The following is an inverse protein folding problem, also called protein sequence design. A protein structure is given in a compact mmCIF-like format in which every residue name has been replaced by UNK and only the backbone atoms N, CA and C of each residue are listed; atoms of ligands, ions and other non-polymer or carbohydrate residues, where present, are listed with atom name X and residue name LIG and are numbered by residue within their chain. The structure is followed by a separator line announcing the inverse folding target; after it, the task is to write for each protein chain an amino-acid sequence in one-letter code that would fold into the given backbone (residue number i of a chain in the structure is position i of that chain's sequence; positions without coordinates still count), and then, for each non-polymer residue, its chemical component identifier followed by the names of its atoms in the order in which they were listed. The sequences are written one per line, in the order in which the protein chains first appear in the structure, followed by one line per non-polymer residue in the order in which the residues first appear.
data_IF_734641434787
#
_entry.id   IF_734641434787
#
_cell.length_a   1.000
_cell.length_b   1.000
_cell.length_c   1.000
_cell.angle_alpha   90.00
_cell.angle_beta   90.00
_cell.angle_gamma   90.00
#
_symmetry.space_group_name_H-M   'P 1'
#
loop_
_entity.id
_entity.type
_entity.pdbx_description
1 polymer ?
#
# COMPACT_ATOMS: atom_id res chain seq x y z
N UNK A 1 -2.35 -34.98 -23.29
CA UNK A 1 -2.45 -33.84 -23.62
C UNK A 1 -1.95 -32.92 -22.78
N UNK A 2 -0.47 -32.47 -23.04
CA UNK A 2 -0.09 -31.79 -21.89
C UNK A 2 -0.42 -30.49 -21.59
N UNK A 3 -0.35 -29.95 -20.69
CA UNK A 3 -0.88 -28.37 -20.28
C UNK A 3 0.52 -27.23 -20.37
N UNK A 4 1.46 -27.53 -21.40
CA UNK A 4 2.48 -26.86 -21.30
C UNK A 4 2.30 -25.23 -22.72
N UNK A 5 0.89 -25.24 -22.67
CA UNK A 5 0.80 -24.13 -23.73
C UNK A 5 0.11 -22.75 -22.88
N UNK A 6 -0.43 -22.87 -21.69
CA UNK A 6 -0.49 -22.07 -20.57
C UNK A 6 -0.29 -21.32 -20.08
N UNK A 7 1.31 -21.56 -19.84
CA UNK A 7 2.18 -20.46 -18.93
C UNK A 7 2.99 -19.95 -20.10
N UNK A 8 3.06 -19.90 -21.00
CA UNK A 8 3.37 -18.82 -22.32
C UNK A 8 3.95 -17.64 -22.12
N UNK A 9 2.63 -17.47 -21.81
CA UNK A 9 2.04 -15.95 -22.14
C UNK A 9 2.71 -14.94 -20.45
N UNK A 10 2.58 -15.63 -19.40
CA UNK A 10 2.14 -15.11 -17.82
C UNK A 10 3.47 -14.23 -17.86
N UNK A 11 3.39 -12.90 -17.65
CA UNK A 11 4.42 -11.82 -17.91
C UNK A 11 4.89 -11.10 -19.18
N UNK A 12 4.24 -11.39 -20.52
CA UNK A 12 4.52 -10.61 -21.13
C UNK A 12 3.87 -9.76 -21.43
N UNK A 13 2.88 -9.26 -20.69
CA UNK A 13 1.55 -8.18 -20.69
C UNK A 13 2.59 -7.51 -19.67
N UNK A 14 3.47 -6.34 -20.14
CA UNK A 14 3.82 -5.27 -19.47
C UNK A 14 2.92 -3.85 -19.54
N UNK A 15 1.94 -3.79 -19.41
CA UNK A 15 0.83 -2.55 -19.21
C UNK A 15 1.62 -1.69 -19.17
N UNK A 16 2.43 -1.22 -17.46
CA UNK A 16 3.09 -0.62 -17.57
C UNK A 16 4.47 -0.50 -17.37
N UNK A 17 5.08 0.57 -17.26
CA UNK A 17 6.63 0.35 -16.48
C UNK A 17 6.91 -0.20 -15.40
N UNK A 18 7.91 -0.98 -14.73
CA UNK A 18 7.79 -1.39 -13.64
C UNK A 18 7.61 -0.69 -12.30
N UNK A 19 8.49 0.94 -12.71
CA UNK A 19 8.21 1.70 -11.37
C UNK A 19 6.85 2.41 -11.00
N UNK A 20 6.33 2.77 -12.11
CA UNK A 20 4.66 2.96 -12.01
C UNK A 20 4.12 1.63 -11.59
N UNK A 21 4.41 0.38 -12.05
CA UNK A 21 3.39 -0.88 -11.24
C UNK A 21 3.73 -0.82 -10.02
N UNK A 22 4.96 -0.58 -9.14
CA UNK A 22 5.79 -0.78 -8.06
C UNK A 22 5.05 0.56 -6.75
N UNK A 23 4.49 1.49 -7.60
CA UNK A 23 4.25 2.58 -7.07
C UNK A 23 2.76 2.71 -6.78
N UNK A 24 2.06 1.89 -7.51
CA UNK A 24 0.29 1.38 -7.59
C UNK A 24 0.39 0.47 -6.24
N UNK A 25 1.34 -0.37 -6.59
CA UNK A 25 1.01 -1.31 -5.43
C UNK A 25 1.38 -0.69 -4.15
N UNK A 26 2.36 -0.09 -4.01
CA UNK A 26 2.81 0.13 -2.48
C UNK A 26 1.77 1.64 -1.97
N UNK A 27 1.38 2.41 -3.22
CA UNK A 27 0.06 3.38 -2.84
C UNK A 27 -1.23 2.32 -2.47
N UNK A 28 -1.41 1.34 -2.77
CA UNK A 28 -2.83 0.00 -2.09
C UNK A 28 -2.26 -0.17 -1.28
N UNK A 29 -1.40 -1.12 -0.61
CA UNK A 29 -1.24 -1.03 0.21
C UNK A 29 -1.27 0.04 1.27
N UNK A 30 -0.85 0.70 1.00
CA UNK A 30 -0.65 1.74 2.41
C UNK A 30 -2.41 2.81 2.48
N UNK A 31 -2.91 2.45 1.28
CA UNK A 31 -4.82 3.26 1.81
C UNK A 31 -4.99 2.49 2.65
N UNK A 32 -4.80 1.02 2.25
CA UNK A 32 -5.14 -0.30 3.04
C UNK A 32 -4.81 -0.22 4.20
N UNK A 33 -3.75 0.44 4.92
CA UNK A 33 -3.07 0.53 6.58
C UNK A 33 -3.59 1.84 6.94
N UNK A 34 -3.69 2.91 6.33
CA UNK A 34 -4.88 3.77 6.28
C UNK A 34 -6.18 3.68 7.09
N UNK A 35 -6.93 2.69 6.35
CA UNK A 35 -7.92 2.66 6.45
C UNK A 35 -7.93 1.91 8.23
N UNK A 36 -6.99 0.56 8.33
CA UNK A 36 -6.95 -0.35 9.62
C UNK A 36 -6.00 0.90 11.02
N UNK A 37 -5.63 1.56 10.54
CA UNK A 37 -4.67 2.42 11.55
C UNK A 37 -5.93 3.12 12.87
N UNK A 38 -7.43 2.91 12.36
CA UNK A 38 -7.65 3.52 13.38
C UNK A 38 -8.50 2.73 14.18
N UNK A 39 -8.55 1.40 14.02
CA UNK A 39 -8.73 0.48 14.42
C UNK A 39 -7.60 0.06 15.47
N UNK A 40 -6.27 -0.13 15.14
CA UNK A 40 -5.23 -0.27 15.60
C UNK A 40 -5.10 0.77 17.15
N UNK A 41 -5.91 2.14 16.91
CA UNK A 41 -5.52 3.04 17.70
C UNK A 41 -6.59 2.89 18.76
N UNK A 42 -7.92 1.99 18.42
CA UNK A 42 -8.97 1.78 19.21
C UNK A 42 -8.43 0.66 20.15
N UNK A 43 -7.91 -0.58 19.48
CA UNK A 43 -7.47 -1.66 20.02
C UNK A 43 -6.57 -1.28 20.98
N UNK A 44 -5.20 -0.10 21.20
CA UNK A 44 -4.32 0.03 21.87
C UNK A 44 -4.58 1.06 23.26
N UNK A 45 -5.96 1.75 22.75
CA UNK A 45 -6.47 2.58 23.79
C UNK A 45 -7.30 1.24 24.74
N UNK A 46 -8.21 0.74 24.20
CA UNK A 46 -8.78 -0.18 24.79
C UNK A 46 -8.00 -1.48 26.04
N UNK A 47 -6.46 -1.31 26.06
CA UNK A 47 -5.35 -2.36 25.81
C UNK A 47 -4.78 -0.95 27.42
N UNK A 48 -5.07 0.05 27.26
CA UNK A 48 -4.35 1.41 28.00
C UNK A 48 -3.05 1.29 27.55
N UNK A 49 -2.23 1.22 26.34
CA UNK A 49 -1.05 1.47 25.72
C UNK A 49 -0.60 2.63 24.94
N UNK A 50 -0.47 3.50 25.68
CA UNK A 50 -0.29 5.04 25.39
C UNK A 50 0.84 5.12 24.39
N UNK A 51 2.08 4.60 24.56
CA UNK A 51 3.22 4.24 23.59
C UNK A 51 2.50 3.78 22.26
N UNK A 52 1.84 2.89 22.40
CA UNK A 52 1.50 1.57 21.05
C UNK A 52 0.25 3.19 20.33
N UNK A 53 -0.54 3.62 21.40
CA UNK A 53 -1.58 4.09 20.80
C UNK A 53 -0.91 5.46 19.74
N UNK A 54 0.28 6.19 20.18
CA UNK A 54 1.36 7.22 19.71
C UNK A 54 1.83 6.71 18.54
N UNK A 55 2.52 5.80 18.67
CA UNK A 55 3.60 5.18 17.44
C UNK A 55 2.47 4.57 16.48
N UNK A 56 0.62 4.34 16.69
CA UNK A 56 -0.61 3.98 15.24
C UNK A 56 -0.86 5.52 14.68
N UNK A 57 -1.00 6.57 15.71
CA UNK A 57 -1.17 7.88 15.27
C UNK A 57 -0.17 8.49 14.26
N UNK A 58 0.94 8.34 14.61
CA UNK A 58 2.56 8.95 13.72
C UNK A 58 2.55 7.70 13.06
N UNK A 59 2.51 6.71 12.69
CA UNK A 59 2.54 6.02 11.66
C UNK A 59 1.24 5.55 10.55
N UNK A 60 0.26 6.49 10.93
CA UNK A 60 -1.10 6.63 9.78
C UNK A 60 -0.46 8.34 9.94
N UNK A 61 -0.05 9.72 10.05
CA UNK A 61 0.22 10.80 9.47
C UNK A 61 1.29 10.55 8.10
N UNK A 62 2.34 9.68 8.82
CA UNK A 62 3.56 9.74 7.81
C UNK A 62 2.78 8.74 6.52
N UNK A 63 2.20 8.04 6.73
CA UNK A 63 1.45 7.01 5.76
C UNK A 63 0.45 7.94 4.50
N UNK A 64 -0.06 8.69 5.53
CA UNK A 64 -0.99 9.92 4.66
C UNK A 64 -0.02 10.94 3.71
N UNK A 65 1.18 11.22 4.44
CA UNK A 65 1.91 12.23 4.06
C UNK A 65 2.50 11.22 2.38
N UNK A 66 2.75 10.30 2.48
CA UNK A 66 3.15 9.85 1.20
C UNK A 66 2.65 9.20 0.35
N UNK A 67 1.15 8.84 1.15
CA UNK A 67 0.46 8.80 -0.09
C UNK A 67 -0.19 9.88 -0.88
N UNK A 68 0.34 10.92 -0.28
CA UNK A 68 -0.30 12.53 -1.16
C UNK A 68 1.39 12.57 -2.49
N UNK A 69 2.12 12.37 -1.68
CA UNK A 69 3.59 12.42 -2.45
C UNK A 69 3.42 11.22 -3.87
N UNK A 70 3.30 9.97 -3.33
CA UNK A 70 2.97 8.81 -4.41
C UNK A 70 1.69 9.43 -5.31
N UNK A 71 0.56 9.73 -5.00
CA UNK A 71 -0.23 10.15 -5.87
C UNK A 71 0.30 11.20 -6.78
N UNK A 72 0.81 12.20 -6.72
CA UNK A 72 1.93 13.25 -6.96
C UNK A 72 2.39 12.90 -8.27
N UNK A 73 3.31 11.47 -8.10
CA UNK A 73 4.08 11.24 -8.89
C UNK A 73 3.55 10.22 -9.68
N UNK A 74 2.72 9.43 -9.38
CA UNK A 74 2.10 8.81 -10.14
C UNK A 74 1.23 9.37 -11.21
N UNK A 75 0.72 10.45 -11.01
CA UNK A 75 0.15 11.34 -12.41
C UNK A 75 0.86 12.46 -12.73
N UNK A 76 2.27 11.49 -12.69
CA UNK A 76 3.56 12.53 -13.52
C UNK A 76 4.11 11.37 -14.39
N UNK A 77 3.64 9.77 -13.80
CA UNK A 77 4.58 8.66 -14.38
C UNK A 77 3.69 8.09 -15.60
N UNK A 78 2.06 8.24 -15.42
CA UNK A 78 1.22 7.72 -16.36
C UNK A 78 0.70 8.88 -17.00
#
# INVERSE_FOLDING_TARGET
MSDQQADKHFGETKPMSNHAHDLIHDLNKRLDAVWRYDQYVTNAEKANEEEIVQLWKEAKQQDMELIERMRTLLKKSL
#
